data_IF_408701585520
#
_entry.id   IF_408701585520
#
_cell.length_a   1.000
_cell.length_b   1.000
_cell.length_c   1.000
_cell.angle_alpha   90.00
_cell.angle_beta   90.00
_cell.angle_gamma   90.00
#
_symmetry.space_group_name_H-M   'P 1'
#
loop_
_entity.id
_entity.type
_entity.pdbx_description
1 polymer ?
#
# COMPACT_ATOMS: atom_id res chain seq x y z
N UNK A 1 15.95 25.26 -2.13
CA UNK A 1 15.68 24.22 -1.18
C UNK A 1 14.57 23.88 -1.50
N UNK A 2 13.86 22.29 -2.03
CA UNK A 2 12.51 21.75 -1.89
C UNK A 2 11.84 21.47 -0.46
N UNK A 3 10.89 22.37 -0.12
CA UNK A 3 10.19 22.00 0.68
C UNK A 3 9.98 20.20 0.83
N UNK A 4 10.00 19.59 2.16
CA UNK A 4 9.87 18.12 2.02
C UNK A 4 8.89 18.10 1.23
N UNK A 5 8.31 16.75 0.97
CA UNK A 5 7.31 16.37 0.27
C UNK A 5 6.43 15.65 1.51
N UNK A 6 5.59 16.01 2.13
CA UNK A 6 4.66 15.82 3.57
C UNK A 6 4.00 14.53 2.84
N UNK A 7 4.31 13.40 3.55
CA UNK A 7 3.49 12.12 3.10
C UNK A 7 2.20 12.40 3.14
N UNK A 8 1.44 12.49 2.31
CA UNK A 8 -0.38 11.72 2.49
C UNK A 8 -0.67 11.15 3.57
N UNK A 9 -1.14 11.53 4.53
CA UNK A 9 -1.82 10.64 5.23
C UNK A 9 -3.31 10.81 5.57
N UNK A 10 -3.89 9.11 5.64
CA UNK A 10 -5.03 8.76 5.74
C UNK A 10 -5.35 7.55 6.58
N UNK A 11 -6.58 8.66 7.16
CA UNK A 11 -7.11 7.91 8.53
C UNK A 11 -8.02 6.56 8.40
N UNK A 12 -7.69 5.16 8.50
CA UNK A 12 -8.54 4.15 8.19
C UNK A 12 -9.24 3.54 9.80
N UNK A 13 -9.75 2.42 9.13
CA UNK A 13 -10.25 1.46 10.59
C UNK A 13 -9.18 0.63 10.79
N UNK A 14 -8.74 0.49 12.23
CA UNK A 14 -7.53 -0.16 12.63
C UNK A 14 -7.63 -1.80 12.14
N UNK A 15 -8.81 -2.11 12.04
CA UNK A 15 -9.51 -3.76 11.54
C UNK A 15 -8.28 -4.22 9.98
N UNK A 16 -8.06 -3.25 9.35
CA UNK A 16 -7.39 -3.12 7.97
C UNK A 16 -6.19 -3.05 8.31
N UNK A 17 -5.46 -2.39 9.39
CA UNK A 17 -4.10 -2.86 9.62
C UNK A 17 -3.64 -3.76 10.60
N UNK A 18 -4.88 -4.80 10.69
CA UNK A 18 -4.41 -5.68 11.87
C UNK A 18 -3.12 -6.29 11.41
N UNK A 19 -2.44 -6.84 12.14
CA UNK A 19 -1.29 -8.42 11.39
C UNK A 19 -2.15 -9.55 11.21
N UNK A 20 -3.21 -9.77 12.05
CA UNK A 20 -3.63 -11.42 12.48
C UNK A 20 -3.49 -11.91 13.37
N UNK A 21 -3.29 -13.55 13.40
CA UNK A 21 -3.04 -13.95 14.04
C UNK A 21 -2.76 -15.49 13.30
N UNK A 22 -1.72 -15.75 13.38
CA UNK A 22 -1.34 -17.85 12.79
C UNK A 22 -2.78 -19.04 13.34
N UNK A 23 -3.27 -19.46 12.71
CA UNK A 23 -4.16 -20.57 13.57
C UNK A 23 -3.31 -21.38 12.54
N UNK A 24 -3.25 -22.58 13.52
CA UNK A 24 -2.19 -23.63 13.55
C UNK A 24 -3.41 -25.30 13.33
N UNK A 25 -4.93 -24.76 13.47
CA UNK A 25 -5.98 -25.67 12.92
C UNK A 25 -6.21 -25.78 11.24
N UNK A 26 -6.15 -24.34 10.66
CA UNK A 26 -6.43 -23.75 9.42
C UNK A 26 -5.06 -23.63 8.30
N UNK A 27 -3.66 -24.04 9.02
CA UNK A 27 -2.93 -23.51 8.58
C UNK A 27 -2.93 -22.85 8.31
N UNK A 28 -3.22 -21.29 8.31
CA UNK A 28 -2.73 -20.02 7.77
C UNK A 28 -2.94 -19.20 8.64
N UNK A 29 -2.76 -17.85 8.38
CA UNK A 29 -2.92 -16.50 8.87
C UNK A 29 -4.55 -15.90 9.11
N UNK A 30 -5.22 -15.97 9.66
CA UNK A 30 -6.40 -15.10 10.26
C UNK A 30 -6.89 -13.70 10.70
N UNK A 31 -7.48 -13.30 10.23
CA UNK A 31 -8.04 -11.86 10.80
C UNK A 31 -6.91 -11.10 10.52
N UNK A 32 -6.01 -11.00 9.58
CA UNK A 32 -4.88 -9.97 9.11
C UNK A 32 -5.90 -9.16 8.15
N UNK A 33 -5.88 -7.70 7.84
CA UNK A 33 -6.75 -6.47 7.62
C UNK A 33 -6.20 -6.63 6.24
N UNK A 34 -6.82 -6.15 5.23
CA UNK A 34 -6.06 -6.45 3.70
C UNK A 34 -5.14 -5.03 3.43
N UNK A 35 -4.65 -4.16 4.47
CA UNK A 35 -3.79 -3.41 3.88
C UNK A 35 -2.59 -3.95 4.31
N UNK A 36 -2.36 -4.82 5.35
CA UNK A 36 -1.24 -5.90 5.92
C UNK A 36 -0.97 -6.59 4.85
N UNK A 37 -2.37 -7.61 4.54
CA UNK A 37 -2.05 -8.61 3.79
C UNK A 37 -1.47 -8.28 2.18
N UNK A 38 -1.43 -6.75 1.73
CA UNK A 38 -0.88 -5.98 1.04
C UNK A 38 0.13 -6.24 1.00
N UNK A 39 0.70 -6.17 2.03
CA UNK A 39 2.23 -5.79 2.37
C UNK A 39 3.18 -6.41 1.38
N UNK A 40 3.67 -5.95 0.50
CA UNK A 40 4.76 -6.28 -0.66
C UNK A 40 6.21 -6.02 -1.06
N UNK A 41 7.04 -5.37 -0.31
CA UNK A 41 8.43 -4.71 -0.41
C UNK A 41 9.44 -5.92 -0.87
N UNK A 42 8.96 -7.33 0.03
CA UNK A 42 9.79 -8.83 0.33
C UNK A 42 9.45 -9.21 -1.24
N UNK A 43 8.05 -9.04 -2.33
CA UNK A 43 8.27 -9.46 -3.74
C UNK A 43 8.00 -8.62 -4.46
N UNK A 44 8.68 -7.29 -4.40
CA UNK A 44 8.38 -6.92 -5.08
C UNK A 44 10.07 -6.35 -5.66
N UNK A 45 10.88 -7.37 -5.28
CA UNK A 45 12.08 -7.58 -5.45
C UNK A 45 12.26 -9.24 -6.57
N UNK A 46 11.07 -9.40 -6.55
CA UNK A 46 10.69 -10.65 -7.35
C UNK A 46 10.06 -10.31 -8.27
N UNK A 47 9.59 -8.72 -8.15
CA UNK A 47 8.73 -8.61 -9.70
C UNK A 47 7.48 -8.65 -9.54
N UNK A 48 6.80 -9.18 -8.48
CA UNK A 48 5.69 -9.43 -7.92
C UNK A 48 4.92 -8.64 -6.97
N UNK A 49 3.90 -8.35 -6.82
CA UNK A 49 2.65 -8.01 -5.44
C UNK A 49 1.58 -8.95 -5.20
N UNK A 50 1.40 -9.17 -3.77
CA UNK A 50 0.48 -9.63 -3.34
C UNK A 50 -0.72 -8.81 -3.70
N UNK A 51 -2.18 -9.58 -3.29
CA UNK A 51 -3.04 -8.61 -3.45
C UNK A 51 -3.39 -7.53 -3.16
N UNK A 52 -3.68 -6.05 -3.86
CA UNK A 52 -3.64 -4.94 -3.67
C UNK A 52 -4.98 -4.34 -3.07
N UNK A 53 -5.07 -3.74 -2.01
CA UNK A 53 -6.20 -3.13 -1.13
C UNK A 53 -6.66 -2.14 -2.41
N UNK A 54 -8.41 -1.73 -1.79
CA UNK A 54 -9.02 -0.91 -2.40
C UNK A 54 -8.92 0.87 -1.51
N UNK A 55 -8.33 1.76 -1.73
CA UNK A 55 -8.86 3.03 -1.09
C UNK A 55 -9.43 4.42 -1.88
N UNK A 56 -10.43 5.00 -1.65
CA UNK A 56 -10.73 6.13 -2.57
C UNK A 56 -10.87 5.85 -3.85
N UNK A 57 -11.49 4.81 -4.27
CA UNK A 57 -11.17 4.43 -6.18
C UNK A 57 -9.85 4.06 -7.04
N UNK A 58 -9.02 4.00 -5.87
CA UNK A 58 -7.63 3.39 -6.27
C UNK A 58 -7.34 1.94 -5.72
N UNK A 59 -6.43 1.43 -6.28
CA UNK A 59 -5.89 0.18 -6.14
C UNK A 59 -4.14 0.55 -5.32
N UNK A 60 -4.10 0.20 -4.52
CA UNK A 60 -2.80 0.18 -3.19
C UNK A 60 -2.28 -1.13 -2.93
N UNK A 61 -0.93 -1.18 -2.53
CA UNK A 61 -0.11 -1.52 -2.23
C UNK A 61 0.98 -1.45 -0.84
N UNK A 62 0.67 -1.95 -0.06
CA UNK A 62 1.76 -1.55 1.28
C UNK A 62 3.04 -1.77 1.03
N UNK A 63 3.96 -1.15 1.61
CA UNK A 63 5.56 -1.58 0.41
C UNK A 63 6.14 -1.39 2.47
N UNK A 64 5.87 -0.68 3.38
CA UNK A 64 6.24 -0.84 4.42
C UNK A 64 5.58 -0.50 5.73
N UNK A 65 5.87 -0.79 7.29
CA UNK A 65 5.02 -0.37 8.30
C UNK A 65 5.84 0.94 8.96
N UNK A 66 5.37 1.57 9.85
CA UNK A 66 5.44 2.88 9.79
C UNK A 66 4.80 2.37 11.35
N UNK A 67 5.96 2.36 12.43
CA UNK A 67 5.71 2.59 13.63
C UNK A 67 5.28 3.55 14.79
N UNK A 68 4.27 3.77 15.29
CA UNK A 68 4.76 5.49 16.21
C UNK A 68 4.12 5.13 17.12
N UNK A 69 4.72 5.53 18.43
CA UNK A 69 4.41 5.00 19.68
C UNK A 69 3.78 3.74 19.40
N UNK A 70 2.28 3.64 20.06
CA UNK A 70 1.66 2.26 20.43
C UNK A 70 0.99 1.84 19.14
N UNK A 71 1.10 2.52 17.97
CA UNK A 71 -0.03 2.18 16.59
C UNK A 71 0.75 1.85 16.11
N UNK A 72 0.51 0.84 14.94
CA UNK A 72 0.95 0.42 13.47
C UNK A 72 0.14 1.14 12.38
N UNK A 73 1.13 1.51 11.24
CA UNK A 73 0.64 2.22 10.03
C UNK A 73 1.45 1.63 9.05
N UNK A 74 1.10 1.82 8.18
CA UNK A 74 1.09 1.44 6.47
C UNK A 74 1.57 1.93 6.18
N UNK A 75 2.84 2.03 4.98
CA UNK A 75 3.74 3.28 4.32
C UNK A 75 2.87 2.14 2.69
N UNK A 76 2.25 2.66 1.75
CA UNK A 76 1.73 2.48 0.35
C UNK A 76 2.19 3.10 -0.85
N UNK A 77 1.92 2.85 -1.88
CA UNK A 77 1.97 2.94 -3.05
C UNK A 77 0.61 2.96 -3.76
N UNK A 78 0.17 3.71 -4.87
CA UNK A 78 -1.10 3.12 -5.70
C UNK A 78 -0.40 2.60 -7.23
N UNK A 79 -1.18 1.81 -7.50
CA UNK A 79 -1.21 1.08 -8.20
C UNK A 79 -1.60 1.13 -10.04
N UNK A 80 -1.16 1.04 -11.49
CA UNK A 80 -1.61 1.44 -12.27
C UNK A 80 -1.32 0.46 -13.18
N UNK A 81 -2.24 -0.06 -13.97
CA UNK A 81 -1.86 -0.89 -15.12
C UNK A 81 -0.69 -0.18 -16.17
N UNK A 82 0.09 -0.96 -16.58
CA UNK A 82 0.93 -0.27 -17.21
C UNK A 82 1.01 0.21 -18.21
N UNK A 83 0.06 0.23 -18.86
CA UNK A 83 -0.57 0.93 -20.44
C UNK A 83 -1.14 2.31 -19.73
N UNK A 84 -1.51 2.54 -18.42
CA UNK A 84 -1.98 4.02 -17.50
C UNK A 84 -0.50 4.93 -17.18
N UNK A 85 0.92 4.18 -17.31
CA UNK A 85 1.51 5.06 -16.80
C UNK A 85 2.55 5.87 -18.18
N UNK A 86 2.42 6.81 -18.05
CA UNK A 86 3.08 7.57 -18.96
C UNK A 86 4.37 7.93 -18.84
N UNK A 87 5.18 7.05 -17.93
CA UNK A 87 6.59 6.97 -17.67
C UNK A 87 7.34 5.50 -18.31
N UNK A 88 9.06 5.63 -18.11
CA UNK A 88 9.54 4.31 -18.37
C UNK A 88 9.12 3.53 -16.76
N UNK A 89 8.88 2.64 -16.83
CA UNK A 89 8.72 1.62 -15.73
C UNK A 89 10.18 0.98 -15.72
N UNK A 90 10.82 0.81 -14.31
CA UNK A 90 11.81 0.53 -14.20
C UNK A 90 12.01 -1.34 -13.10
N UNK A 91 12.66 -1.90 -12.83
CA UNK A 91 13.15 -3.25 -11.78
C UNK A 91 13.35 -2.53 -11.22
N UNK A 92 13.18 -3.18 -9.90
CA UNK A 92 13.14 -3.44 -8.96
C UNK A 92 15.02 -3.19 -8.32
N UNK A 93 15.91 -4.19 -9.10
CA UNK A 93 17.34 -4.02 -9.56
C UNK A 93 18.17 -3.16 -9.89
N UNK A 94 17.10 -2.69 -11.13
CA UNK A 94 17.79 -1.77 -11.97
C UNK A 94 17.70 0.37 -10.90
N UNK A 95 16.29 0.15 -10.33
CA UNK A 95 16.43 1.21 -9.16
C UNK A 95 17.15 1.03 -7.63
N UNK A 96 17.52 0.14 -7.44
CA UNK A 96 18.18 -0.16 -5.94
C UNK A 96 19.98 -0.10 -6.55
N UNK A 97 20.30 0.04 -7.86
CA UNK A 97 21.81 0.29 -8.07
C UNK A 97 21.77 1.69 -8.23
N UNK A 98 20.65 2.69 -8.10
CA UNK A 98 20.76 3.79 -8.02
C UNK A 98 21.15 4.35 -6.78
N UNK A 99 21.10 3.27 -5.58
CA UNK A 99 21.41 3.36 -3.88
C UNK A 99 20.42 4.79 -3.42
N UNK A 100 21.01 5.92 -2.95
CA UNK A 100 20.80 7.20 -2.38
C UNK A 100 20.07 8.01 -3.58
N UNK A 101 20.60 8.18 -4.87
CA UNK A 101 19.46 8.52 -5.66
C UNK A 101 17.98 8.08 -5.88
N UNK A 102 17.85 6.89 -6.28
CA UNK A 102 16.34 6.41 -5.79
C UNK A 102 15.62 6.71 -4.44
N UNK A 103 16.26 7.00 -3.34
CA UNK A 103 15.41 7.53 -2.27
C UNK A 103 15.66 9.02 -2.13
N UNK A 104 16.45 9.52 -2.81
CA UNK A 104 15.92 11.19 -2.69
C UNK A 104 14.91 11.25 -4.27
N UNK A 105 14.30 10.78 -4.32
CA UNK A 105 13.11 11.43 -5.64
C UNK A 105 11.84 11.74 -4.95
N UNK A 106 11.65 12.98 -4.74
CA UNK A 106 10.21 13.20 -4.44
C UNK A 106 9.08 11.91 -4.41
N UNK A 107 9.15 11.48 -5.68
CA UNK A 107 8.09 10.55 -5.87
C UNK A 107 8.16 8.73 -5.21
N UNK A 108 9.52 9.19 -4.35
CA UNK A 108 9.95 8.01 -3.77
C UNK A 108 10.66 6.47 -4.23
N UNK A 109 10.90 5.47 -3.29
CA UNK A 109 11.71 4.76 -3.97
C UNK A 109 11.37 3.82 -5.12
N UNK A 110 10.04 3.63 -4.88
CA UNK A 110 9.00 2.47 -5.26
C UNK A 110 8.55 2.86 -6.90
N UNK A 111 8.26 4.81 -6.99
CA UNK A 111 7.64 4.73 -8.07
C UNK A 111 8.45 4.14 -9.29
N UNK A 112 7.11 4.20 -10.60
CA UNK A 112 7.72 4.00 -11.77
C UNK A 112 8.21 2.25 -11.51
N UNK A 113 7.96 1.37 -10.77
CA UNK A 113 8.37 -0.25 -10.41
C UNK A 113 7.19 -0.91 -11.00
N UNK A 114 7.97 -1.86 -12.11
CA UNK A 114 7.34 -2.78 -13.11
C UNK A 114 6.96 -3.81 -12.14
N UNK A 115 5.82 -4.20 -11.68
CA UNK A 115 5.48 -5.53 -11.26
C UNK A 115 4.29 -6.29 -11.74
N UNK A 116 3.88 -6.89 -10.84
CA UNK A 116 2.56 -8.05 -11.16
C UNK A 116 1.87 -8.59 -10.43
N UNK A 117 0.60 -8.57 -10.71
CA UNK A 117 -0.43 -8.76 -10.04
C UNK A 117 -1.28 -10.08 -10.57
N UNK A 118 -0.83 -10.98 -10.53
CA UNK A 118 -1.35 -11.99 -10.81
C UNK A 118 -0.53 -12.34 -12.76
N UNK A 119 -1.73 -12.21 -13.66
CA UNK A 119 -1.22 -11.82 -14.81
C UNK A 119 -1.09 -10.70 -15.30
N UNK A 120 -1.43 -9.25 -14.62
CA UNK A 120 -1.59 -7.97 -14.76
C UNK A 120 -0.10 -7.54 -14.62
N UNK A 121 0.03 -6.54 -15.89
CA UNK A 121 1.51 -6.21 -15.50
C UNK A 121 0.87 -4.74 -15.09
N UNK A 122 1.48 -4.05 -13.57
CA UNK A 122 1.61 -3.07 -12.95
C UNK A 122 2.50 -2.02 -12.90
N UNK A 123 2.68 -0.95 -12.24
CA UNK A 123 3.24 0.44 -11.84
C UNK A 123 2.45 0.62 -11.00
N UNK A 124 3.62 0.77 -10.03
CA UNK A 124 3.90 1.33 -8.35
C UNK A 124 4.07 2.94 -8.82
N UNK A 125 3.04 3.49 -8.23
CA UNK A 125 3.28 5.26 -8.60
C UNK A 125 3.11 5.91 -7.38
N UNK A 126 4.25 6.61 -6.95
CA UNK A 126 4.56 7.60 -5.76
C UNK A 126 3.80 9.15 -5.93
N UNK A 127 4.03 10.13 -4.81
CA UNK A 127 4.42 9.31 -3.77
C UNK A 127 3.92 8.48 -2.67
N UNK A 128 4.31 8.03 -1.70
CA UNK A 128 3.78 7.13 -0.95
C UNK A 128 2.81 7.78 0.16
N UNK A 129 2.26 7.18 0.12
CA UNK A 129 1.31 7.46 1.75
C UNK A 129 1.23 6.81 2.53
N UNK A 130 0.82 7.60 4.06
CA UNK A 130 0.21 6.93 5.03
C UNK A 130 -1.05 6.57 5.49
N UNK A 131 -1.00 5.10 5.85
CA UNK A 131 -2.44 4.89 6.03
C UNK A 131 -2.27 4.52 8.05
N UNK A 132 -3.07 5.44 8.76
CA UNK A 132 -2.98 5.34 10.27
C UNK A 132 -3.72 4.78 10.57
N UNK A 133 -4.33 4.50 11.64
CA UNK A 133 -5.58 3.80 12.51
C UNK A 133 -6.04 5.20 13.12
N UNK A 134 -7.69 5.15 12.53
CA UNK A 134 -8.68 5.79 13.84
C UNK A 134 -9.56 5.26 13.84
N UNK A 135 -9.80 5.10 15.10
CA UNK A 135 -11.46 4.49 15.65
C UNK A 135 -12.49 5.41 14.60
N UNK A 136 -12.77 6.68 15.00
CA UNK A 136 -13.44 7.11 14.34
C UNK A 136 -14.71 6.93 12.70
N UNK A 137 -12.83 6.34 11.87
CA UNK A 137 -13.38 5.71 10.94
C UNK A 137 -13.48 4.21 10.80
N UNK A 138 -13.99 3.53 12.13
CA UNK A 138 -14.33 1.93 12.26
C UNK A 138 -15.91 1.77 11.05
N UNK A 139 -16.00 2.92 10.99
CA UNK A 139 -17.74 2.60 10.55
C UNK A 139 -18.10 3.39 8.91
N UNK A 140 -18.17 2.51 8.20
CA UNK A 140 -18.95 3.16 7.31
C UNK A 140 -20.41 3.60 8.02
N UNK A 141 -20.77 4.79 8.27
CA UNK A 141 -22.55 5.29 8.61
C UNK A 141 -23.10 4.23 7.28
N UNK A 142 -23.85 3.00 7.66
CA UNK A 142 -24.51 2.26 6.71
C UNK A 142 -25.72 2.98 7.24
N UNK A 143 -26.43 3.82 6.27
CA UNK A 143 -27.46 4.26 5.96
C UNK A 143 -28.21 3.37 5.75
N UNK A 144 -28.96 2.95 6.51
CA UNK A 144 -30.21 1.78 6.43
C UNK A 144 -31.48 2.10 5.27
N UNK A 145 -31.17 1.52 3.78
CA UNK A 145 -31.88 2.10 3.01
C UNK A 145 -33.39 2.31 2.93
N UNK A 146 -33.84 1.45 4.33
CA UNK A 146 -35.52 1.41 5.26
C UNK A 146 -35.59 2.41 5.77
N UNK A 147 -34.68 3.36 6.43
CA UNK A 147 -35.31 4.74 6.92
C UNK A 147 -35.94 6.18 5.70
N UNK A 148 -35.67 5.36 4.44
CA UNK A 148 -36.42 6.58 3.43
C UNK A 148 -37.46 6.07 3.02
N UNK A 149 -37.94 5.07 3.90
CA UNK A 149 -39.90 4.94 2.61
C UNK A 149 -41.28 5.02 4.03
#
# INVERSE_FOLDING_TARGET
MSAPVKLQEFYVDPARLSSGRWCHTRDRQIGEGDISASYSADKIAEGRIRSPFKWQNALWVSVGGISRGNYRAAQAYRIVERRFFGGTPITYNENARLSAAARGRPEGFYHGMAVKWGKLDCVLIGPASAFLPSEDKATPEQVDLFDLL
#
